data_IF_272818684095
#
_entry.id   IF_272818684095
#
_cell.length_a   1.000
_cell.length_b   1.000
_cell.length_c   1.000
_cell.angle_alpha   90.00
_cell.angle_beta   90.00
_cell.angle_gamma   90.00
#
_symmetry.space_group_name_H-M   'P 1'
#
loop_
_entity.id
_entity.type
_entity.pdbx_description
1 polymer ?
#
# COMPACT_ATOMS: atom_id res chain seq x y z
N UNK A 1 7.84 -8.32 -2.98
CA UNK A 1 8.90 -8.10 -4.27
C UNK A 1 7.73 -7.95 -5.56
N UNK A 2 8.33 -7.61 -6.56
CA UNK A 2 8.03 -7.67 -7.52
C UNK A 2 6.69 -8.81 -8.02
N UNK A 3 7.39 -9.85 -7.73
CA UNK A 3 6.40 -10.98 -7.55
C UNK A 3 4.94 -11.08 -6.91
N UNK A 4 5.43 -10.51 -5.86
CA UNK A 4 4.22 -10.32 -4.96
C UNK A 4 3.17 -9.22 -5.34
N UNK A 5 3.77 -8.21 -6.27
CA UNK A 5 2.29 -7.25 -6.73
C UNK A 5 1.88 -7.52 -7.86
N UNK A 6 2.64 -8.60 -8.50
CA UNK A 6 2.25 -9.55 -10.01
C UNK A 6 1.13 -10.41 -9.29
N UNK A 7 1.37 -10.64 -8.18
CA UNK A 7 0.21 -12.01 -8.03
C UNK A 7 -1.13 -11.65 -7.86
N UNK A 8 -2.27 -12.32 -8.37
CA UNK A 8 -3.45 -12.30 -8.13
C UNK A 8 -4.23 -13.44 -7.25
N UNK A 9 -3.32 -12.99 -5.93
CA UNK A 9 -3.97 -13.69 -4.56
C UNK A 9 -4.15 -12.91 -3.82
N UNK A 10 -5.66 -13.03 -3.02
CA UNK A 10 -5.60 -12.87 -1.93
C UNK A 10 -4.71 -12.05 -0.86
N UNK A 11 -3.71 -13.43 -0.53
CA UNK A 11 -2.86 -13.16 0.19
C UNK A 11 -1.74 -12.32 0.08
N UNK A 12 -1.13 -12.08 -1.06
CA UNK A 12 -0.05 -11.08 -1.88
C UNK A 12 -0.81 -9.98 -2.16
N UNK A 13 -2.05 -9.58 -2.47
CA UNK A 13 -2.66 -8.40 -1.99
C UNK A 13 -2.60 -7.53 -0.12
N UNK A 14 -3.01 -8.86 0.58
CA UNK A 14 -2.31 -8.65 2.02
C UNK A 14 -1.59 -8.19 2.20
N UNK A 15 -0.40 -9.03 1.96
CA UNK A 15 1.05 -8.41 1.96
C UNK A 15 1.38 -7.00 1.86
N UNK A 16 1.27 -7.17 0.47
CA UNK A 16 0.82 -5.30 -0.30
C UNK A 16 0.49 -4.39 0.66
N UNK A 17 -0.62 -4.57 0.98
CA UNK A 17 -1.36 -3.52 2.32
C UNK A 17 -0.57 -3.44 3.27
N UNK A 18 0.22 -4.24 3.95
CA UNK A 18 0.74 -4.49 5.18
C UNK A 18 2.39 -3.38 4.86
N UNK A 19 2.72 -3.85 3.76
CA UNK A 19 4.39 -2.47 3.46
C UNK A 19 3.36 -1.31 3.44
N UNK A 20 2.64 -1.33 2.61
CA UNK A 20 2.06 0.51 2.36
C UNK A 20 1.38 1.09 3.68
N UNK A 21 0.77 0.48 4.42
CA UNK A 21 0.61 0.76 5.69
C UNK A 21 1.93 1.16 6.69
N UNK A 22 3.26 0.14 6.45
CA UNK A 22 3.89 0.48 7.24
C UNK A 22 4.92 1.44 6.66
N UNK A 23 4.88 1.57 5.57
CA UNK A 23 5.59 2.88 4.37
C UNK A 23 4.30 4.22 5.43
N UNK A 24 3.36 4.26 5.06
CA UNK A 24 2.50 5.26 5.45
C UNK A 24 3.08 5.94 7.04
N UNK A 25 2.79 4.48 7.84
CA UNK A 25 3.09 5.08 8.82
C UNK A 25 4.90 5.90 9.48
N UNK A 26 5.93 5.07 9.01
CA UNK A 26 7.43 5.96 8.74
C UNK A 26 7.08 7.39 7.84
N UNK A 27 6.21 7.56 6.69
CA UNK A 27 6.07 8.79 6.39
C UNK A 27 5.47 9.98 7.26
N UNK A 28 3.91 9.92 7.98
CA UNK A 28 3.53 10.31 9.48
C UNK A 28 4.65 10.19 10.49
N UNK A 29 5.49 9.46 10.87
CA UNK A 29 6.20 10.24 11.92
C UNK A 29 7.12 11.39 11.30
N UNK A 30 7.46 10.99 10.37
CA UNK A 30 8.50 12.14 9.79
C UNK A 30 7.70 13.85 9.62
N UNK A 31 6.75 13.96 9.80
CA UNK A 31 5.93 15.37 9.92
C UNK A 31 6.74 16.03 10.18
N UNK A 32 6.84 17.48 9.95
CA UNK A 32 8.06 18.97 10.03
C UNK A 32 8.84 18.28 10.51
N UNK A 33 9.64 17.28 9.63
CA UNK A 33 11.25 16.95 9.61
C UNK A 33 11.31 17.39 8.34
N UNK A 34 12.47 17.80 7.84
CA UNK A 34 12.44 18.16 6.43
C UNK A 34 12.79 16.95 5.09
N UNK A 35 12.66 15.59 5.76
CA UNK A 35 12.71 14.77 4.89
C UNK A 35 11.61 14.24 4.89
N UNK A 36 10.33 15.07 5.21
CA UNK A 36 9.02 14.38 4.93
C UNK A 36 8.52 14.61 3.94
N UNK A 37 7.97 13.73 2.91
CA UNK A 37 8.14 14.28 1.36
C UNK A 37 6.27 13.64 1.44
N UNK A 38 5.58 14.84 0.81
CA UNK A 38 4.43 14.97 0.61
C UNK A 38 3.84 14.10 -0.38
N UNK A 39 4.70 14.28 -1.51
CA UNK A 39 4.36 13.41 -3.02
C UNK A 39 3.99 12.35 -3.04
N UNK A 40 5.19 11.86 -2.05
CA UNK A 40 5.34 10.53 -1.62
C UNK A 40 4.18 9.95 -0.39
N UNK A 41 3.67 10.87 0.35
CA UNK A 41 2.53 10.55 1.27
C UNK A 41 1.26 10.29 0.73
N UNK A 42 0.88 11.19 -0.61
CA UNK A 42 0.23 10.68 -1.53
C UNK A 42 0.21 9.72 -2.69
N UNK A 43 1.28 9.17 -2.67
CA UNK A 43 1.49 8.21 -3.86
C UNK A 43 1.31 7.10 -2.64
N UNK A 44 1.10 6.73 -1.60
CA UNK A 44 0.92 5.75 -0.34
C UNK A 44 -0.71 5.40 -0.43
N UNK A 45 -1.18 6.86 -0.43
CA UNK A 45 -2.80 7.09 -0.20
C UNK A 45 -3.01 6.34 -1.26
N UNK A 46 -2.59 6.83 -2.40
CA UNK A 46 -3.44 6.11 -3.89
C UNK A 46 -3.27 4.89 -3.93
N UNK A 47 -1.83 4.39 -3.50
CA UNK A 47 -0.99 3.04 -3.68
C UNK A 47 -2.64 2.17 -2.53
N UNK A 48 -2.61 1.98 -1.19
CA UNK A 48 -3.41 2.03 -0.59
C UNK A 48 -4.71 1.64 -0.93
N UNK A 49 -5.63 2.87 -1.55
CA UNK A 49 -7.01 2.41 -2.35
C UNK A 49 -6.72 1.82 -3.18
N UNK A 50 -6.01 1.56 -4.40
CA UNK A 50 -5.76 0.84 -5.06
C UNK A 50 -5.99 -0.96 -4.77
N UNK A 51 -4.98 -1.04 -3.66
CA UNK A 51 -4.68 -1.98 -2.96
C UNK A 51 -5.78 -3.35 -2.73
N UNK A 52 -6.62 -2.17 -1.51
CA UNK A 52 -7.74 -2.66 -1.04
C UNK A 52 -8.88 -2.47 -2.08
N UNK A 53 -8.77 -2.00 -3.04
CA UNK A 53 -9.86 -2.32 -4.18
C UNK A 53 -9.41 -3.63 -4.76
N UNK A 54 -8.26 -3.47 -5.16
CA UNK A 54 -7.75 -5.28 -5.46
C UNK A 54 -8.30 -6.64 -5.04
N UNK A 55 -8.15 -6.39 -3.48
CA UNK A 55 -8.47 -7.13 -2.44
C UNK A 55 -9.78 -7.76 -2.47
N UNK A 56 -10.66 -6.47 -2.68
CA UNK A 56 -12.07 -6.81 -2.73
C UNK A 56 -12.37 -7.52 -4.08
N UNK A 57 -11.46 -6.99 -5.08
CA UNK A 57 -11.96 -7.86 -6.07
C UNK A 57 -11.66 -9.38 -6.40
N UNK A 58 -10.37 -9.93 -5.15
CA UNK A 58 -10.12 -10.77 -5.71
C UNK A 58 -11.16 -11.82 -4.50
N UNK A 59 -11.34 -11.07 -3.51
CA UNK A 59 -12.21 -11.80 -2.38
C UNK A 59 -13.79 -12.14 -2.74
N UNK A 60 -14.24 -11.16 -3.88
CA UNK A 60 -15.38 -11.60 -4.58
C UNK A 60 -15.59 -12.41 -5.59
N UNK A 61 -14.19 -12.70 -6.16
CA UNK A 61 -13.89 -13.66 -7.20
C UNK A 61 -13.31 -15.22 -6.70
N UNK A 62 -13.19 -15.72 -5.42
CA UNK A 62 -12.78 -16.71 -4.79
C UNK A 62 -14.12 -17.49 -4.42
#
# INVERSE_FOLDING_TARGET
SAETIASESPDAARAALKEIERAMRGERARRGHWSYDLNRHISLLVAHRAETARLHRLLNRA
#
